data_IF_358294968758
#
_entry.id   IF_358294968758
#
_cell.length_a   1.000
_cell.length_b   1.000
_cell.length_c   1.000
_cell.angle_alpha   90.00
_cell.angle_beta   90.00
_cell.angle_gamma   90.00
#
_symmetry.space_group_name_H-M   'P 1'
#
loop_
_entity.id
_entity.type
_entity.pdbx_description
1 polymer ?
#
# COMPACT_ATOMS: atom_id res chain seq x y z
N UNK A 1 7.11 2.06 26.71
CA UNK A 1 6.60 0.80 26.17
C UNK A 1 5.35 -0.01 26.03
N UNK A 2 5.28 -0.91 27.05
CA UNK A 2 4.06 -1.69 27.80
C UNK A 2 2.90 -0.43 28.03
N UNK A 3 3.22 0.36 28.71
CA UNK A 3 1.82 1.32 28.12
C UNK A 3 1.66 1.92 27.23
N UNK A 4 2.14 2.19 26.52
CA UNK A 4 2.06 2.85 25.34
C UNK A 4 0.92 1.75 24.71
N UNK A 5 1.55 0.69 24.48
CA UNK A 5 1.10 -1.05 23.91
C UNK A 5 -0.48 -1.61 24.36
N UNK A 6 -0.48 -0.80 25.62
CA UNK A 6 -1.73 -1.19 26.12
C UNK A 6 -3.00 -0.15 25.82
N UNK A 7 -2.13 1.31 25.80
CA UNK A 7 -3.09 2.20 25.08
C UNK A 7 -3.56 2.35 23.59
N UNK A 8 -2.78 1.80 23.00
CA UNK A 8 -2.45 1.20 21.46
C UNK A 8 -3.80 0.19 21.45
N UNK A 9 -3.99 -0.67 22.42
CA UNK A 9 -4.61 -1.76 22.15
C UNK A 9 -5.98 -1.61 22.88
N UNK A 10 -6.32 -0.98 24.17
CA UNK A 10 -7.72 0.08 23.83
C UNK A 10 -7.92 0.76 23.03
N UNK A 11 -7.54 1.97 22.44
CA UNK A 11 -7.73 2.73 21.28
C UNK A 11 -8.26 2.13 20.07
N UNK A 12 -7.39 0.31 19.74
CA UNK A 12 -7.82 -0.15 18.68
C UNK A 12 -9.30 -0.64 19.07
N UNK A 13 -9.43 -1.14 20.14
CA UNK A 13 -10.68 -1.90 20.87
C UNK A 13 -11.72 -1.08 20.26
N UNK A 14 -11.78 0.41 21.20
CA UNK A 14 -12.84 0.86 20.76
C UNK A 14 -13.16 2.26 20.01
N UNK A 15 -12.21 2.29 19.12
CA UNK A 15 -12.07 3.47 17.83
C UNK A 15 -11.97 2.47 16.69
N UNK A 16 -11.12 1.51 16.52
CA UNK A 16 -10.58 0.82 15.56
C UNK A 16 -9.16 0.92 15.20
N UNK A 17 -8.67 0.45 14.37
CA UNK A 17 -7.51 0.72 13.81
C UNK A 17 -7.21 1.69 12.86
N UNK A 18 -6.35 2.42 13.42
CA UNK A 18 -6.12 3.84 12.87
C UNK A 18 -5.45 3.72 11.43
N UNK A 19 -6.28 3.44 10.69
CA UNK A 19 -5.79 2.67 8.99
C UNK A 19 -6.61 3.91 8.30
N UNK A 20 -7.50 4.49 8.45
CA UNK A 20 -8.27 5.28 7.67
C UNK A 20 -8.29 6.50 7.43
N UNK A 21 -7.47 7.67 8.67
CA UNK A 21 -6.81 8.46 8.85
C UNK A 21 -5.37 8.39 9.07
N UNK A 22 -4.92 8.98 7.48
CA UNK A 22 -3.11 9.10 7.89
C UNK A 22 -2.54 9.84 9.17
N UNK A 23 -3.15 11.06 9.81
CA UNK A 23 -2.88 11.63 10.33
C UNK A 23 -3.14 10.82 11.66
N UNK A 24 -3.88 10.40 12.15
CA UNK A 24 -4.11 9.17 13.78
C UNK A 24 -3.15 8.27 13.47
N UNK A 25 -2.91 7.88 12.15
CA UNK A 25 -1.83 7.02 11.90
C UNK A 25 -0.51 7.29 12.07
N UNK A 26 -0.07 8.47 11.45
CA UNK A 26 1.23 9.16 12.08
C UNK A 26 1.33 9.59 13.73
N UNK A 27 0.06 10.02 14.36
CA UNK A 27 -0.01 10.16 15.89
C UNK A 27 0.42 9.32 16.86
N UNK A 28 -0.15 7.73 16.12
CA UNK A 28 0.42 6.93 16.74
C UNK A 28 1.68 6.51 16.90
N UNK A 29 1.62 6.31 15.90
CA UNK A 29 3.00 6.26 15.08
C UNK A 29 4.62 7.12 15.78
N UNK A 30 4.05 8.62 15.64
CA UNK A 30 4.80 9.27 16.88
C UNK A 30 4.66 9.33 18.47
N UNK A 31 3.66 8.76 18.92
CA UNK A 31 3.37 8.82 20.42
C UNK A 31 4.58 7.17 20.55
N UNK A 32 4.76 6.16 19.97
CA UNK A 32 5.64 5.56 19.52
C UNK A 32 6.93 5.30 19.95
N UNK A 33 7.52 6.62 19.07
CA UNK A 33 8.94 7.07 18.92
C UNK A 33 9.01 7.82 20.19
N UNK A 34 8.04 8.28 21.15
CA UNK A 34 8.61 9.42 22.10
C UNK A 34 8.21 8.29 23.01
N UNK A 35 7.33 7.21 23.34
CA UNK A 35 7.57 6.13 24.43
C UNK A 35 8.89 5.25 23.93
N UNK A 36 9.09 4.88 23.55
CA UNK A 36 10.75 4.29 22.76
C UNK A 36 12.02 5.11 23.42
N UNK A 37 12.18 6.57 22.97
CA UNK A 37 13.20 7.22 23.27
C UNK A 37 12.40 8.17 24.18
N UNK A 38 11.60 7.98 25.57
CA UNK A 38 12.05 8.68 26.28
C UNK A 38 12.63 9.51 27.52
N UNK A 39 13.68 9.34 26.98
CA UNK A 39 14.82 9.88 27.65
C UNK A 39 15.14 11.18 26.69
N UNK A 40 15.08 10.88 25.53
CA UNK A 40 15.24 12.29 24.41
C UNK A 40 14.66 13.61 25.28
N UNK A 41 15.48 14.72 24.50
CA UNK A 41 14.65 15.63 25.24
C UNK A 41 13.60 15.76 23.81
N UNK A 42 12.29 16.77 24.61
CA UNK A 42 11.81 17.07 23.66
C UNK A 42 11.56 17.35 22.21
N UNK A 43 12.81 18.85 22.10
CA UNK A 43 13.41 18.31 20.71
C UNK A 43 13.48 17.82 19.72
N UNK A 44 13.86 16.68 20.28
CA UNK A 44 14.17 15.37 19.22
C UNK A 44 13.05 15.05 18.57
N UNK A 45 11.57 14.80 19.68
CA UNK A 45 10.78 14.67 19.26
C UNK A 45 9.93 15.69 18.22
N UNK A 46 10.23 16.48 19.08
CA UNK A 46 9.43 17.66 17.14
C UNK A 46 10.23 17.58 15.86
N UNK A 47 11.65 16.94 16.16
CA UNK A 47 12.27 16.63 14.67
C UNK A 47 11.16 15.68 13.46
N UNK A 48 10.43 15.42 14.74
CA UNK A 48 9.35 13.78 13.52
C UNK A 48 8.34 14.41 13.20
N UNK A 49 7.83 15.67 13.77
CA UNK A 49 6.74 16.38 12.87
C UNK A 49 7.15 17.32 11.93
N UNK A 50 8.89 18.25 11.99
CA UNK A 50 9.30 18.30 10.54
C UNK A 50 9.39 17.18 9.70
N UNK A 51 10.18 16.52 10.04
CA UNK A 51 10.30 16.06 8.70
C UNK A 51 9.25 14.92 8.19
N UNK A 52 8.52 14.71 8.85
CA UNK A 52 7.04 13.67 8.37
C UNK A 52 5.96 14.74 8.13
N UNK A 53 5.55 16.04 8.53
CA UNK A 53 4.80 17.09 8.12
C UNK A 53 4.23 17.40 6.70
N UNK A 54 5.56 17.46 5.77
CA UNK A 54 6.01 17.34 4.76
C UNK A 54 5.13 15.78 3.85
N UNK A 55 5.29 14.91 4.23
CA UNK A 55 4.54 13.59 3.86
C UNK A 55 3.35 13.16 4.09
N UNK A 56 2.54 13.84 5.77
CA UNK A 56 1.70 13.90 5.72
C UNK A 56 0.66 15.01 5.04
N UNK A 57 1.25 16.15 4.92
CA UNK A 57 0.45 16.79 3.45
C UNK A 57 0.32 16.70 2.25
N UNK A 58 1.52 15.96 1.78
CA UNK A 58 1.02 14.78 0.65
C UNK A 58 0.07 14.27 0.39
N UNK A 59 0.10 13.19 1.87
CA UNK A 59 -0.93 12.33 1.91
C UNK A 59 -2.38 13.09 1.68
N UNK A 60 -2.05 13.76 2.34
CA UNK A 60 -3.89 14.47 2.34
C UNK A 60 -4.13 15.09 0.62
N UNK A 61 -3.34 16.08 0.46
CA UNK A 61 -3.31 16.58 -0.76
C UNK A 61 -3.63 15.72 -2.00
N UNK A 62 -2.93 14.47 -1.84
CA UNK A 62 -2.61 13.00 -2.66
C UNK A 62 -4.23 12.47 -2.54
N UNK A 63 -5.18 12.37 -1.26
CA UNK A 63 -6.31 11.84 -1.10
C UNK A 63 -7.40 12.54 -1.88
N UNK A 64 -6.85 14.09 -1.32
CA UNK A 64 -7.88 15.00 -1.97
C UNK A 64 -8.14 15.27 -3.68
N UNK A 65 -7.07 15.35 -3.94
CA UNK A 65 -6.58 15.24 -5.19
C UNK A 65 -7.64 13.88 -5.97
N UNK A 66 -7.07 12.78 -5.41
CA UNK A 66 -7.79 11.47 -6.00
C UNK A 66 -9.32 11.65 -5.89
N UNK A 67 -10.28 12.00 -5.08
CA UNK A 67 -11.24 11.93 -4.86
C UNK A 67 -12.00 13.00 -5.83
N UNK A 68 -11.31 13.59 -6.77
CA UNK A 68 -11.52 14.55 -7.53
C UNK A 68 -11.74 14.15 -9.28
N UNK A 69 -10.34 13.12 -9.40
CA UNK A 69 -10.32 12.44 -10.51
C UNK A 69 -11.43 11.77 -10.85
N UNK A 70 -12.39 10.73 -10.77
CA UNK A 70 -13.40 10.30 -11.23
C UNK A 70 -14.68 10.67 -11.07
N UNK A 71 -14.72 11.88 -11.92
CA UNK A 71 -15.64 12.88 -12.50
C UNK A 71 -15.15 13.76 -13.88
N UNK A 72 -13.59 13.15 -14.37
CA UNK A 72 -13.62 13.16 -15.67
C UNK A 72 -13.24 12.73 -16.75
N UNK A 73 -13.31 11.09 -16.68
CA UNK A 73 -13.33 10.17 -17.88
C UNK A 73 -14.18 9.25 -17.09
N UNK A 74 -14.64 8.53 -18.13
CA UNK A 74 -15.33 6.87 -17.92
C UNK A 74 -14.55 6.10 -17.70
N UNK A 75 -14.59 4.96 -16.64
CA UNK A 75 -13.65 4.47 -16.42
C UNK A 75 -13.52 3.22 -17.12
N UNK A 76 -11.84 2.67 -17.69
CA UNK A 76 -11.72 1.22 -18.14
C UNK A 76 -11.73 0.82 -17.56
N UNK A 77 -12.43 -0.85 -18.23
CA UNK A 77 -12.88 -1.82 -17.69
C UNK A 77 -12.92 -3.29 -17.98
N UNK A 78 -13.63 -2.71 -19.61
CA UNK A 78 -13.71 -3.80 -20.73
C UNK A 78 -12.71 -4.77 -20.50
N UNK A 79 -11.03 -3.49 -21.15
CA UNK A 79 -10.17 -3.70 -21.57
C UNK A 79 -9.17 -5.13 -20.45
N UNK A 80 -9.70 -4.57 -19.29
CA UNK A 80 -9.05 -5.15 -17.94
C UNK A 80 -9.81 -6.59 -17.43
N UNK A 81 -10.64 -6.66 -17.79
CA UNK A 81 -11.59 -7.92 -17.79
C UNK A 81 -10.91 -8.95 -19.05
N UNK A 82 -10.87 -8.15 -20.62
CA UNK A 82 -10.34 -8.82 -21.77
C UNK A 82 -8.93 -9.18 -21.62
N UNK A 83 -8.45 -8.36 -20.68
CA UNK A 83 -6.69 -8.99 -20.34
C UNK A 83 -6.35 -9.92 -19.71
N UNK A 84 -7.64 -10.01 -18.30
CA UNK A 84 -7.43 -11.26 -17.45
C UNK A 84 -7.89 -12.57 -18.17
N UNK A 85 -8.71 -12.33 -18.63
CA UNK A 85 -9.88 -13.52 -19.84
C UNK A 85 -8.95 -14.17 -20.72
N UNK A 86 -8.06 -13.32 -21.24
CA UNK A 86 -7.07 -13.77 -22.25
C UNK A 86 -6.01 -14.30 -21.74
N UNK A 87 -4.90 -14.01 -20.81
CA UNK A 87 -4.08 -14.35 -19.61
C UNK A 87 -4.23 -15.51 -18.74
N UNK A 88 -5.45 -15.66 -18.41
CA UNK A 88 -5.33 -16.87 -17.66
C UNK A 88 -6.82 -17.34 -17.97
N UNK A 89 -8.09 -17.42 -18.80
CA UNK A 89 -9.19 -18.05 -19.46
C UNK A 89 -8.86 -19.24 -19.71
N UNK A 90 -7.74 -19.52 -20.02
CA UNK A 90 -7.38 -21.13 -20.32
C UNK A 90 -7.48 -22.03 -19.15
N UNK A 91 -6.68 -20.86 -18.11
CA UNK A 91 -7.19 -21.54 -16.58
C UNK A 91 -8.08 -21.95 -16.09
N UNK A 92 -8.68 -20.88 -15.81
CA UNK A 92 -10.16 -20.87 -15.28
C UNK A 92 -11.30 -20.67 -15.91
N UNK A 93 -11.44 -21.96 -17.08
CA UNK A 93 -12.60 -21.92 -18.05
C UNK A 93 -13.01 -20.88 -18.13
N UNK A 94 -12.44 -19.81 -18.81
CA UNK A 94 -12.56 -18.50 -19.91
C UNK A 94 -13.85 -17.47 -18.50
N UNK A 95 -13.55 -17.52 -17.24
CA UNK A 95 -13.93 -16.83 -16.05
C UNK A 95 -13.17 -15.78 -15.83
N UNK A 96 -12.38 -14.77 -15.92
CA UNK A 96 -11.65 -13.77 -14.74
C UNK A 96 -10.84 -14.42 -13.80
N UNK A 97 -9.59 -14.50 -13.33
CA UNK A 97 -9.02 -14.92 -11.80
C UNK A 97 -10.21 -14.91 -10.39
N UNK A 98 -10.66 -13.20 -10.43
CA UNK A 98 -11.59 -13.21 -9.38
C UNK A 98 -12.80 -13.85 -9.86
N UNK A 99 -13.39 -14.34 -10.87
CA UNK A 99 -14.88 -14.82 -10.73
C UNK A 99 -14.18 -16.49 -10.09
N UNK A 100 -13.39 -16.66 -10.60
CA UNK A 100 -12.48 -18.27 -10.43
C UNK A 100 -12.58 -18.72 -9.02
N UNK A 101 -11.49 -17.41 -8.58
CA UNK A 101 -11.06 -17.80 -7.60
C UNK A 101 -12.27 -17.96 -6.23
N UNK A 102 -13.50 -16.67 -6.53
CA UNK A 102 -14.69 -16.67 -5.52
C UNK A 102 -15.94 -17.79 -5.93
N UNK A 103 -16.14 -18.69 -6.90
CA UNK A 103 -16.45 -19.92 -7.29
C UNK A 103 -16.00 -21.02 -6.51
N UNK A 104 -14.89 -20.61 -6.00
CA UNK A 104 -13.96 -22.06 -5.81
C UNK A 104 -13.75 -21.73 -3.94
N UNK A 105 -14.04 -20.66 -3.64
CA UNK A 105 -12.85 -20.38 -2.30
C UNK A 105 -13.90 -19.91 -1.44
N UNK A 106 -15.00 -18.83 -1.73
CA UNK A 106 -15.81 -18.14 -1.08
C UNK A 106 -17.29 -18.35 -1.04
N UNK A 107 -17.66 -18.67 -0.21
CA UNK A 107 -19.08 -18.60 0.64
C UNK A 107 -20.42 -17.47 0.87
N UNK A 108 -21.67 -17.56 0.14
CA UNK A 108 -22.42 -16.34 0.42
C UNK A 108 -22.58 -16.30 1.73
N UNK A 109 -22.70 -15.77 2.53
CA UNK A 109 -23.29 -15.44 3.92
C UNK A 109 -22.05 -16.34 4.81
N UNK A 110 -21.19 -16.68 4.96
CA UNK A 110 -21.15 -17.90 5.40
C UNK A 110 -19.18 -17.26 5.58
N UNK A 111 -18.83 -16.64 6.67
CA UNK A 111 -17.43 -15.56 6.63
C UNK A 111 -16.30 -17.13 7.38
N UNK A 112 -15.50 -17.39 6.10
CA UNK A 112 -14.82 -18.54 6.62
C UNK A 112 -13.25 -18.42 7.38
N UNK A 113 -12.43 -19.07 8.01
CA UNK A 113 -11.23 -18.75 8.83
C UNK A 113 -10.51 -18.12 8.05
N UNK A 114 -10.06 -18.67 6.64
CA UNK A 114 -8.98 -17.51 5.97
C UNK A 114 -9.67 -16.03 5.55
N UNK A 115 -10.85 -15.56 5.82
CA UNK A 115 -11.26 -14.54 5.31
C UNK A 115 -10.89 -13.68 6.21
N UNK A 116 -10.38 -13.74 7.34
CA UNK A 116 -9.65 -13.11 8.41
C UNK A 116 -8.09 -12.90 8.13
N UNK A 117 -7.62 -14.00 7.54
CA UNK A 117 -6.20 -13.86 7.24
C UNK A 117 -5.79 -12.58 5.89
N UNK A 118 -7.38 -12.94 4.99
CA UNK A 118 -7.40 -12.59 3.75
C UNK A 118 -7.56 -11.04 4.47
N UNK A 119 -8.27 -10.36 5.21
CA UNK A 119 -8.84 -9.71 5.67
C UNK A 119 -6.63 -8.48 6.11
N UNK A 120 -6.69 -9.41 7.20
CA UNK A 120 -5.68 -8.65 7.88
C UNK A 120 -3.83 -8.56 6.81
N UNK A 121 -4.36 -9.61 5.82
CA UNK A 121 -3.47 -9.05 4.64
C UNK A 121 -3.41 -8.23 4.08
N UNK A 122 -4.71 -7.65 3.52
CA UNK A 122 -5.19 -6.39 2.76
C UNK A 122 -4.72 -5.40 3.68
N UNK A 123 -5.10 -5.22 4.93
CA UNK A 123 -4.79 -4.28 5.94
C UNK A 123 -3.70 -4.03 6.29
N UNK A 124 -2.63 -5.13 6.16
CA UNK A 124 -1.13 -4.88 6.82
C UNK A 124 -0.14 -3.67 5.74
N UNK A 125 -0.59 -3.63 4.59
CA UNK A 125 0.06 -2.41 3.69
C UNK A 125 -0.06 -1.04 4.41
N UNK A 126 -1.15 -0.83 5.12
CA UNK A 126 -1.27 0.45 5.91
C UNK A 126 -0.19 0.61 6.85
N UNK A 127 0.10 -0.72 7.81
CA UNK A 127 0.93 -0.94 8.84
C UNK A 127 2.53 -1.12 8.31
N UNK A 128 2.67 -1.78 7.08
CA UNK A 128 4.08 -2.36 6.99
C UNK A 128 4.62 -0.96 6.20
N UNK A 129 4.42 -0.40 5.44
CA UNK A 129 5.70 0.94 5.09
C UNK A 129 5.41 1.73 5.94
N UNK A 130 4.70 2.78 6.88
CA UNK A 130 4.65 3.60 8.16
C UNK A 130 5.66 2.81 9.18
N UNK A 131 5.80 1.18 9.47
CA UNK A 131 6.50 0.63 10.29
C UNK A 131 7.75 0.50 9.78
N UNK A 132 8.29 0.41 8.70
CA UNK A 132 9.47 0.50 7.94
C UNK A 132 10.16 1.61 7.94
N UNK A 133 9.30 2.95 7.23
CA UNK A 133 10.09 4.36 7.13
C UNK A 133 10.12 4.99 8.81
N UNK A 134 9.37 4.41 10.36
CA UNK A 134 9.90 5.03 11.09
C UNK A 134 11.37 3.91 11.53
N UNK A 135 10.93 3.21 11.58
CA UNK A 135 11.95 2.03 12.11
C UNK A 135 13.68 2.54 11.05
N UNK A 136 13.69 2.94 10.06
CA UNK A 136 14.86 3.42 9.12
C UNK A 136 14.54 5.30 9.47
N UNK A 137 13.65 5.58 10.07
CA UNK A 137 13.92 6.83 10.57
C UNK A 137 14.77 7.06 11.89
N UNK A 138 14.07 5.80 12.84
CA UNK A 138 15.27 5.87 13.96
C UNK A 138 16.83 5.38 13.97
N UNK A 139 16.62 4.21 13.05
CA UNK A 139 17.96 3.27 12.76
C UNK A 139 19.11 4.91 12.25
N UNK A 140 18.53 4.44 10.80
CA UNK A 140 19.46 5.20 9.78
C UNK A 140 18.73 6.41 8.98
N UNK A 141 18.92 7.77 9.48
CA UNK A 141 18.39 8.76 8.08
C UNK A 141 18.72 8.75 6.79
N UNK A 142 19.65 8.55 6.25
CA UNK A 142 20.42 7.69 5.08
C UNK A 142 19.83 7.16 4.45
N UNK A 143 19.37 5.51 4.97
CA UNK A 143 18.08 4.55 4.33
C UNK A 143 16.71 4.69 4.61
N UNK A 144 16.43 5.42 5.59
CA UNK A 144 14.89 6.34 5.46
C UNK A 144 15.18 7.03 4.60
N UNK A 145 15.91 8.44 4.04
CA UNK A 145 16.01 9.10 2.87
C UNK A 145 15.34 8.07 1.57
N UNK A 146 16.97 6.70 1.05
CA UNK A 146 16.66 6.27 0.70
C UNK A 146 15.35 5.44 -0.07
N UNK A 147 14.65 5.07 1.27
CA UNK A 147 13.22 4.28 1.12
C UNK A 147 12.27 5.71 0.55
N UNK A 148 12.20 6.95 1.66
CA UNK A 148 10.87 7.61 1.25
C UNK A 148 11.06 8.25 -0.20
N UNK A 149 11.99 8.57 -0.75
CA UNK A 149 12.29 8.67 -2.04
C UNK A 149 12.01 7.66 -3.08
N UNK A 150 11.90 6.38 -2.85
CA UNK A 150 11.42 5.50 -3.82
C UNK A 150 9.33 5.64 -2.95
N UNK A 151 9.20 5.59 -1.81
CA UNK A 151 7.75 5.62 -2.33
C UNK A 151 6.96 6.57 -2.68
N UNK A 152 7.87 7.85 -2.11
CA UNK A 152 7.05 9.11 -2.60
C UNK A 152 6.82 8.98 -4.53
N UNK A 153 8.37 8.65 -5.11
CA UNK A 153 7.79 8.60 -6.47
C UNK A 153 6.96 7.89 -6.68
N UNK A 154 6.82 6.33 -5.92
CA UNK A 154 5.62 5.40 -6.30
C UNK A 154 4.27 6.39 -6.13
N UNK A 155 3.87 6.47 -5.12
CA UNK A 155 3.04 7.51 -5.07
C UNK A 155 2.84 8.47 -6.31
N UNK A 156 3.61 9.37 -6.73
CA UNK A 156 3.56 10.26 -7.69
C UNK A 156 3.02 9.60 -8.98
N UNK A 157 3.62 8.77 -9.10
CA UNK A 157 3.69 7.80 -10.56
C UNK A 157 2.07 7.33 -10.78
N UNK A 158 1.70 6.80 -9.03
CA UNK A 158 0.12 6.24 -9.11
C UNK A 158 -0.58 7.17 -9.29
N UNK A 159 -0.57 8.27 -8.51
CA UNK A 159 -1.51 9.38 -9.35
C UNK A 159 -1.65 9.79 -10.55
N UNK A 160 -0.12 10.35 -11.18
CA UNK A 160 -0.74 10.25 -12.65
C UNK A 160 -1.30 9.30 -12.94
N UNK A 161 -1.42 8.21 -12.56
CA UNK A 161 -1.95 7.37 -13.81
C UNK A 161 -3.18 6.81 -13.28
N UNK A 162 -3.75 7.54 -12.34
CA UNK A 162 -5.13 7.21 -11.52
C UNK A 162 -5.93 8.52 -12.47
N UNK A 163 -5.35 9.92 -12.54
CA UNK A 163 -5.88 10.97 -13.34
C UNK A 163 -6.13 10.41 -14.98
N UNK A 164 -4.65 9.94 -15.37
CA UNK A 164 -4.77 9.88 -17.02
C UNK A 164 -5.63 8.10 -17.44
N UNK A 165 -5.58 7.47 -16.46
CA UNK A 165 -6.04 6.28 -16.42
C UNK A 165 -6.97 5.44 -15.82
N UNK A 166 -8.48 6.54 -15.55
CA UNK A 166 -9.08 5.70 -14.17
C UNK A 166 -9.43 4.27 -14.69
N UNK A 167 -9.17 3.28 -13.43
CA UNK A 167 -9.19 1.83 -14.18
C UNK A 167 -10.51 1.50 -12.98
N UNK A 168 -11.46 1.05 -13.40
CA UNK A 168 -12.43 0.19 -12.53
C UNK A 168 -11.94 -0.95 -12.53
N UNK A 169 -12.50 -1.13 -10.72
CA UNK A 169 -12.12 -2.67 -10.22
C UNK A 169 -13.11 -3.63 -10.45
N UNK A 170 -12.55 -4.93 -9.93
CA UNK A 170 -13.46 -5.76 -10.72
C UNK A 170 -15.16 -6.26 -9.27
N UNK A 171 -15.24 -5.50 -8.34
CA UNK A 171 -16.17 -5.26 -7.77
C UNK A 171 -16.95 -4.28 -8.54
N UNK A 172 -16.10 -3.14 -8.75
CA UNK A 172 -17.34 -2.03 -9.38
C UNK A 172 -18.05 -2.99 -10.89
N UNK A 173 -17.35 -3.25 -11.73
CA UNK A 173 -17.92 -4.59 -13.17
C UNK A 173 -18.86 -5.43 -12.55
N UNK A 174 -18.63 -5.34 -11.50
CA UNK A 174 -20.10 -6.67 -10.83
C UNK A 174 -21.60 -5.69 -10.45
N UNK A 175 -21.35 -4.36 -10.29
CA UNK A 175 -22.67 -3.89 -9.61
C UNK A 175 -23.60 -3.75 -10.65
N UNK A 176 -25.11 -4.54 -10.57
CA UNK A 176 -25.64 -3.92 -11.24
C UNK A 176 -26.07 -2.25 -11.88
N UNK A 177 -25.59 -1.30 -11.42
CA UNK A 177 -25.73 0.11 -12.29
C UNK A 177 -24.53 0.11 -13.48
N UNK A 178 -23.78 -0.58 -13.52
CA UNK A 178 -22.61 -0.77 -14.56
C UNK A 178 -22.69 -2.49 -15.31
N UNK A 179 -23.87 -2.81 -14.74
CA UNK A 179 -24.22 -4.09 -16.15
C UNK A 179 -23.93 -5.51 -15.83
N UNK A 180 -23.33 -5.68 -14.90
CA UNK A 180 -23.07 -6.81 -13.62
C UNK A 180 -22.20 -7.80 -14.98
N UNK A 181 -20.94 -7.14 -15.48
CA UNK A 181 -20.09 -7.52 -16.32
C UNK A 181 -18.89 -8.21 -16.00
N UNK A 182 -19.08 -8.99 -14.38
CA UNK A 182 -18.85 -10.32 -14.03
C UNK A 182 -19.54 -10.70 -12.49
N UNK A 183 -19.15 -11.90 -12.48
CA UNK A 183 -19.72 -12.83 -11.07
C UNK A 183 -19.09 -12.10 -9.85
N UNK A 184 -18.75 -11.50 -9.03
CA UNK A 184 -17.60 -11.01 -8.07
C UNK A 184 -18.61 -9.82 -6.82
N UNK A 185 -18.08 -10.17 -6.00
CA UNK A 185 -18.40 -9.70 -4.60
C UNK A 185 -17.64 -9.35 -3.88
N UNK A 186 -17.73 -7.82 -3.61
CA UNK A 186 -16.40 -6.98 -2.67
C UNK A 186 -16.55 -7.70 -1.15
N UNK A 187 -15.09 -8.45 -0.74
CA UNK A 187 -15.47 -9.70 0.32
C UNK A 187 -13.98 -8.51 1.20
N UNK A 188 -13.49 -7.69 0.93
CA UNK A 188 -12.03 -7.71 1.49
C UNK A 188 -11.96 -7.07 3.01
N UNK A 189 -13.27 -6.89 3.28
CA UNK A 189 -13.59 -6.48 4.89
C UNK A 189 -14.32 -7.91 5.34
N UNK A 190 -14.27 -9.10 4.98
CA UNK A 190 -15.89 -10.04 5.93
C UNK A 190 -15.05 -9.95 7.34
N UNK A 191 -13.19 -10.57 6.94
CA UNK A 191 -12.50 -10.86 7.53
C UNK A 191 -13.22 -10.69 9.62
N UNK A 192 -13.41 -8.92 9.61
CA UNK A 192 -13.55 -8.50 10.49
C UNK A 192 -14.72 -8.68 11.34
N UNK A 193 -15.76 -9.05 10.37
CA UNK A 193 -17.19 -10.23 10.67
C UNK A 193 -16.96 -11.09 11.75
N UNK A 194 -15.79 -11.84 11.38
CA UNK A 194 -15.59 -13.14 12.56
C UNK A 194 -14.76 -12.78 13.50
N UNK A 195 -14.21 -11.94 13.83
CA UNK A 195 -13.59 -11.23 14.97
C UNK A 195 -14.54 -10.72 15.84
N UNK A 196 -15.59 -10.69 15.51
CA UNK A 196 -16.58 -9.39 16.26
C UNK A 196 -16.36 -8.25 16.43
N UNK A 197 -15.30 -7.48 15.72
CA UNK A 197 -15.22 -6.14 16.01
C UNK A 197 -16.25 -5.36 14.85
N UNK A 198 -17.00 -5.62 14.76
CA UNK A 198 -18.53 -4.79 14.58
C UNK A 198 -18.39 -3.51 14.10
N UNK A 199 -17.93 -2.70 15.46
CA UNK A 199 -17.53 -1.42 15.36
C UNK A 199 -16.60 -1.16 14.62
N UNK A 200 -14.80 -1.59 14.53
CA UNK A 200 -13.75 -1.63 13.81
C UNK A 200 -14.44 -1.39 12.31
N UNK A 201 -14.94 -3.01 12.13
CA UNK A 201 -15.42 -2.99 10.55
C UNK A 201 -16.79 -2.03 10.16
N UNK A 202 -17.69 -1.53 10.19
CA UNK A 202 -18.33 -0.13 10.22
C UNK A 202 -17.84 0.95 10.26
N UNK A 203 -16.65 1.15 10.68
CA UNK A 203 -15.84 2.79 10.48
C UNK A 203 -15.11 2.45 9.77
N UNK A 204 -14.18 1.28 9.67
CA UNK A 204 -13.52 0.78 8.32
C UNK A 204 -14.52 0.93 7.03
N UNK A 205 -15.35 0.28 7.12
CA UNK A 205 -16.15 0.23 5.66
C UNK A 205 -16.33 1.76 5.07
N UNK A 206 -17.16 2.24 5.94
CA UNK A 206 -17.69 3.92 5.90
C UNK A 206 -16.38 4.71 5.68
N UNK A 207 -14.84 4.56 5.96
CA UNK A 207 -14.06 5.31 5.97
C UNK A 207 -13.02 4.52 4.72
N UNK A 208 -13.43 3.45 4.38
CA UNK A 208 -12.90 2.84 2.71
C UNK A 208 -13.78 3.06 1.49
N UNK A 209 -15.21 3.64 2.70
CA UNK A 209 -16.09 3.69 0.79
C UNK A 209 -16.13 5.91 1.30
N UNK A 210 -15.61 6.27 1.85
CA UNK A 210 -15.34 7.69 1.61
C UNK A 210 -13.93 7.76 1.01
N UNK A 211 -12.81 6.85 1.56
CA UNK A 211 -11.99 7.41 0.88
C UNK A 211 -11.77 6.05 -0.42
N UNK A 212 -12.10 5.50 -0.82
CA UNK A 212 -12.07 4.22 -2.25
C UNK A 212 -12.52 5.38 -3.21
N UNK A 213 -11.65 6.22 -3.74
CA UNK A 213 -12.06 6.59 -5.41
C UNK A 213 -12.65 5.14 -5.70
N UNK A 214 -13.74 5.16 -6.53
CA UNK A 214 -14.33 4.05 -7.18
C UNK A 214 -13.51 3.52 -8.41
N UNK A 215 -12.54 4.21 -9.24
CA UNK A 215 -12.16 3.96 -10.61
C UNK A 215 -10.28 4.40 -10.38
N UNK A 216 -9.88 4.06 -9.44
CA UNK A 216 -8.76 4.37 -8.99
C UNK A 216 -7.86 2.58 -8.68
N UNK A 217 -8.43 1.98 -9.40
CA UNK A 217 -7.43 0.41 -9.45
C UNK A 217 -5.96 0.59 -10.10
N UNK A 218 -6.13 1.18 -11.21
CA UNK A 218 -4.59 0.92 -12.19
C UNK A 218 -3.65 2.31 -11.36
N UNK A 219 -2.22 1.84 -10.83
CA UNK A 219 -1.98 0.89 -10.53
C UNK A 219 -2.19 0.14 -9.03
N UNK A 220 -2.64 -1.07 -8.70
CA UNK A 220 -2.17 -0.97 -7.32
C UNK A 220 -1.39 -0.83 -6.42
N UNK A 221 -1.36 0.05 -5.78
CA UNK A 221 -0.53 0.71 -4.93
C UNK A 221 -0.70 -0.17 -3.57
N UNK A 222 -1.52 -1.31 -3.11
CA UNK A 222 -1.80 -2.00 -2.15
C UNK A 222 -0.04 -3.17 -2.23
N UNK A 223 -0.36 -3.92 -3.87
CA UNK A 223 0.77 -4.88 -3.69
C UNK A 223 1.96 -3.93 -4.04
N UNK A 224 2.01 -3.21 -5.03
CA UNK A 224 3.29 -1.87 -5.15
C UNK A 224 3.79 -1.62 -3.50
N UNK A 225 3.31 -1.43 -2.88
CA UNK A 225 3.98 -1.28 -1.70
C UNK A 225 4.27 -2.65 -0.80
N UNK A 226 3.53 -3.83 -0.49
CA UNK A 226 4.02 -5.06 -0.13
C UNK A 226 5.56 -5.31 -1.09
N UNK A 227 5.38 -5.04 -2.35
CA UNK A 227 6.32 -5.37 -3.07
C UNK A 227 7.61 -4.78 -2.90
N UNK A 228 7.47 -3.32 -2.82
CA UNK A 228 8.86 -2.66 -2.63
C UNK A 228 9.45 -2.45 -1.01
N UNK A 229 8.26 -3.09 -0.04
CA UNK A 229 9.04 -3.58 0.80
C UNK A 229 10.24 -4.41 1.40
N UNK A 230 9.36 -5.47 0.65
CA UNK A 230 10.88 -6.86 0.33
C UNK A 230 11.59 -6.52 -0.63
N UNK A 231 11.35 -5.68 -2.24
CA UNK A 231 12.60 -5.07 -2.56
C UNK A 231 13.58 -4.70 -2.27
N UNK A 232 12.92 -3.56 -1.35
CA UNK A 232 14.46 -2.44 -0.54
C UNK A 232 15.21 -3.51 0.41
N UNK A 233 14.52 -4.27 0.90
CA UNK A 233 14.97 -5.31 1.73
C UNK A 233 16.28 -6.80 1.45
N UNK A 234 15.60 -7.05 -0.24
CA UNK A 234 15.96 -8.20 -0.62
C UNK A 234 17.63 -8.17 -0.90
N UNK A 235 18.10 -7.22 -1.56
CA UNK A 235 19.73 -7.24 -1.26
C UNK A 235 20.48 -7.53 0.36
N UNK A 236 20.14 -7.27 1.62
CA UNK A 236 20.66 -7.20 2.71
C UNK A 236 20.25 -8.72 3.56
N UNK A 237 19.39 -9.67 2.77
CA UNK A 237 18.91 -10.77 2.70
C UNK A 237 19.25 -12.34 2.22
N UNK A 238 19.98 -13.03 2.80
CA UNK A 238 20.35 -14.51 2.41
C UNK A 238 19.87 -15.06 1.11
N UNK A 239 19.70 -15.44 0.25
CA UNK A 239 19.01 -15.98 -1.14
C UNK A 239 18.15 -17.24 -0.65
N UNK A 240 18.31 -18.14 0.23
CA UNK A 240 17.66 -18.62 1.30
C UNK A 240 15.81 -18.05 1.90
N UNK A 241 16.19 -17.00 2.31
CA UNK A 241 14.67 -16.30 2.32
C UNK A 241 13.96 -15.51 1.53
N UNK A 242 14.45 -15.63 0.37
CA UNK A 242 13.78 -14.55 -0.50
C UNK A 242 12.64 -15.78 -0.80
N UNK A 243 11.51 -16.89 -1.04
CA UNK A 243 10.66 -17.35 -1.11
C UNK A 243 9.71 -16.60 0.19
N UNK A 244 10.25 -16.97 1.77
CA UNK A 244 9.65 -16.33 2.74
C UNK A 244 9.49 -14.93 2.65
N UNK A 245 10.22 -13.81 1.97
CA UNK A 245 9.77 -12.57 1.66
C UNK A 245 9.49 -12.57 0.71
N UNK A 246 9.00 -13.05 -0.59
CA UNK A 246 8.19 -13.03 -2.16
C UNK A 246 6.96 -13.42 -1.50
N UNK A 247 6.03 -14.43 -0.33
CA UNK A 247 5.73 -14.95 -0.06
C UNK A 247 4.66 -13.41 0.44
N UNK A 248 4.81 -12.51 0.87
CA UNK A 248 3.80 -11.11 1.05
C UNK A 248 3.43 -10.70 -0.08
N UNK A 249 4.07 -10.05 -0.72
CA UNK A 249 3.31 -9.33 -1.92
C UNK A 249 2.75 -10.64 -2.87
N UNK A 250 3.18 -11.90 -2.72
CA UNK A 250 2.33 -12.48 -3.45
C UNK A 250 0.67 -13.53 -2.57
N UNK A 251 1.05 -12.75 -1.08
CA UNK A 251 -0.31 -13.55 -0.62
C UNK A 251 -1.23 -12.15 -0.56
N UNK A 252 -0.58 -10.58 -0.70
CA UNK A 252 -1.28 -9.33 -0.79
C UNK A 252 -1.77 -9.51 -2.74
N UNK A 253 -1.02 -9.80 -3.45
CA UNK A 253 -1.75 -10.30 -5.13
C UNK A 253 -3.12 -11.31 -4.77
N UNK A 254 -2.92 -12.43 -4.03
CA UNK A 254 -3.92 -13.05 -3.81
C UNK A 254 -5.45 -12.56 -3.29
N UNK A 255 -4.74 -11.94 -2.49
CA UNK A 255 -5.56 -11.13 -1.70
C UNK A 255 -6.83 -10.05 -2.33
N UNK A 256 -5.70 -9.76 -3.07
CA UNK A 256 -6.86 -7.86 -3.99
C UNK A 256 -7.46 -8.88 -4.82
N UNK A 257 -7.08 -9.77 -5.47
CA UNK A 257 -7.60 -10.89 -6.83
C UNK A 257 -8.99 -11.29 -6.26
N UNK A 258 -8.85 -12.49 -5.46
CA UNK A 258 -9.79 -13.02 -4.57
C UNK A 258 -11.14 -11.89 -3.84
N UNK A 259 -10.66 -11.04 -3.49
CA UNK A 259 -11.35 -10.00 -2.88
C UNK A 259 -12.27 -8.97 -3.60
N UNK A 260 -12.19 -9.09 -5.04
CA UNK A 260 -12.64 -8.45 -6.34
C UNK A 260 -12.29 -6.60 -6.05
N UNK A 261 -11.18 -6.43 -5.49
CA UNK A 261 -10.14 -5.60 -5.26
C UNK A 261 -9.60 -4.93 -6.24
N UNK A 262 -8.73 -5.53 -7.21
CA UNK A 262 -8.16 -5.10 -8.24
C UNK A 262 -7.71 -6.56 -9.30
N UNK A 263 -7.39 -6.22 -10.77
CA UNK A 263 -7.53 -7.32 -11.55
C UNK A 263 -6.17 -7.61 -11.71
N UNK A 264 -5.78 -8.70 -11.90
CA UNK A 264 -4.11 -9.04 -12.22
C UNK A 264 -3.36 -8.15 -12.89
N UNK A 265 -3.91 -7.85 -14.07
CA UNK A 265 -3.23 -6.73 -14.68
C UNK A 265 -2.75 -5.55 -13.71
N UNK A 266 -3.40 -4.70 -12.88
CA UNK A 266 -3.16 -3.71 -12.06
C UNK A 266 -2.27 -3.81 -11.22
N UNK A 267 -2.04 -5.00 -10.47
CA UNK A 267 -0.53 -5.74 -9.60
C UNK A 267 0.63 -6.21 -10.29
N UNK A 268 0.21 -6.57 -11.95
CA UNK A 268 1.49 -6.47 -12.63
C UNK A 268 2.08 -5.29 -12.92
N UNK A 269 1.45 -4.03 -13.51
CA UNK A 269 1.83 -2.61 -13.55
C UNK A 269 2.59 -1.94 -11.84
N UNK A 270 1.65 -1.99 -10.90
CA UNK A 270 2.42 -1.76 -9.62
C UNK A 270 3.27 -2.49 -9.27
N UNK A 271 3.99 -3.64 -9.13
CA UNK A 271 5.38 -4.24 -9.64
C UNK A 271 6.28 -3.35 -10.42
N UNK A 272 5.98 -3.78 -11.73
CA UNK A 272 6.37 -2.97 -12.39
C UNK A 272 7.10 -1.41 -12.79
N UNK A 273 6.11 -0.28 -11.77
CA UNK A 273 6.56 0.84 -11.35
C UNK A 273 7.42 0.52 -10.09
N UNK A 274 7.52 -0.33 -9.05
CA UNK A 274 8.38 -0.76 -8.16
C UNK A 274 9.64 -0.81 -8.76
N UNK A 275 9.80 -1.81 -10.07
CA UNK A 275 11.07 -1.95 -10.66
C UNK A 275 11.37 -0.30 -11.30
N UNK A 276 10.52 -0.10 -11.79
CA UNK A 276 11.14 1.68 -12.54
C UNK A 276 11.46 2.39 -11.46
N UNK A 277 11.04 2.78 -10.62
CA UNK A 277 11.36 3.75 -9.65
C UNK A 277 12.66 3.17 -8.98
N UNK A 278 12.71 2.04 -8.54
CA UNK A 278 14.15 1.59 -8.00
C UNK A 278 15.37 1.43 -8.64
N UNK A 279 14.97 1.41 -10.22
CA UNK A 279 15.97 2.19 -11.33
C UNK A 279 16.41 3.44 -11.04
N UNK A 280 15.20 3.95 -11.27
CA UNK A 280 15.35 5.59 -11.65
C UNK A 280 16.04 6.34 -10.25
N UNK A 281 15.58 6.06 -9.38
CA UNK A 281 16.40 6.80 -8.27
C UNK A 281 17.28 6.07 -7.61
N UNK A 282 17.82 5.00 -7.88
CA UNK A 282 19.19 3.84 -8.03
C UNK A 282 20.36 4.99 -8.76
N UNK A 283 20.02 5.14 -9.99
CA UNK A 283 20.82 5.89 -11.46
C UNK A 283 20.68 6.82 -10.63
N UNK A 284 19.76 8.26 -10.02
CA UNK A 284 19.77 9.22 -9.53
C UNK A 284 20.74 9.26 -7.96
N UNK A 285 20.75 8.45 -7.36
CA UNK A 285 21.79 8.54 -6.20
C UNK A 285 23.29 8.24 -6.39
N UNK A 286 23.12 6.70 -7.57
CA UNK A 286 24.94 6.71 -8.06
C UNK A 286 25.19 7.83 -8.67
N UNK A 287 24.73 8.47 -9.48
CA UNK A 287 25.46 9.77 -10.40
C UNK A 287 25.13 11.12 -9.37
N UNK A 288 24.50 11.44 -8.29
CA UNK A 288 24.41 12.55 -7.29
C UNK A 288 26.31 12.07 -6.33
N UNK A 289 26.23 10.73 -6.14
CA UNK A 289 27.26 9.98 -5.33
C UNK A 289 29.06 10.29 -5.71
N UNK A 290 28.52 9.94 -6.93
CA UNK A 290 29.95 10.12 -8.12
C UNK A 290 30.17 11.64 -8.47
N UNK A 291 29.19 12.80 -8.54
CA UNK A 291 29.85 14.22 -8.38
C UNK A 291 29.81 14.90 -7.19
N UNK A 292 29.82 14.05 -6.13
CA UNK A 292 30.14 14.59 -4.91
C UNK A 292 31.66 14.27 -4.56
N UNK A 293 32.18 12.91 -4.87
CA UNK A 293 33.38 12.82 -5.21
C UNK A 293 34.61 13.59 -6.05
N UNK A 294 34.22 13.66 -7.19
CA UNK A 294 34.72 14.35 -8.09
C UNK A 294 34.70 15.97 -7.41
N UNK A 295 33.64 16.59 -6.71
CA UNK A 295 33.75 18.17 -6.42
C UNK A 295 35.15 17.93 -4.78
N UNK A 296 35.13 17.45 -4.01
CA UNK A 296 35.85 17.04 -3.05
C UNK A 296 37.12 16.90 -3.75
N UNK A 297 37.48 16.11 -4.83
CA UNK A 297 38.83 15.63 -5.19
C UNK A 297 39.06 17.09 -6.06
N UNK A 298 38.57 17.79 -6.69
CA UNK A 298 38.66 19.10 -7.34
C UNK A 298 39.29 20.05 -5.76
N UNK A 299 38.44 20.24 -5.01
CA UNK A 299 38.79 20.94 -4.01
C UNK A 299 40.11 20.69 -2.78
N UNK A 300 40.41 19.68 -3.38
CA UNK A 300 41.73 18.84 -2.00
C UNK A 300 43.25 19.22 -2.88
N UNK A 301 42.83 19.71 -4.39
CA UNK A 301 43.77 19.82 -5.32
C UNK A 301 44.03 21.22 -5.47
N UNK A 302 42.86 22.23 -5.20
CA UNK A 302 43.55 23.44 -5.09
C UNK A 302 43.88 23.83 -4.33
N UNK A 303 44.09 22.85 -2.73
CA UNK A 303 44.70 23.58 -1.66
C UNK A 303 46.12 23.28 -1.28
N UNK A 304 46.24 22.50 -1.96
CA UNK A 304 48.15 22.05 -1.84
C UNK A 304 49.05 22.13 -2.96
#
# INVERSE_FOLDING_TARGET
MLVWAGVFAVGVYFVGVPTSDPLIAFGWLWLATVAWRNYEPWRTHLRFLRDWLPICLLLVLYNVSRGYADRLFDPHVTELIAFDKWAFGGLTGGLTPTEWLQDHLWQPGVVQWWEVVVSLVYFSHFLTLPTIAVVLWMRSRPQWARFMRRWFLLCVFGLITYFLYPAAPPWWAALPEHGSLIDAERISTNGWNAVGLHSAGNTLNALQVEASNPVAAMPSLHTAFAFMAVVFFLPRVRRLWWPLLLAYPLSMTFTLVYTAEHWVIDVLVGWAYVGVVFLVVGAGERWWAQRGHVKSARRGRTLG
#
